data_IF_003192774340
#
_entry.id   IF_003192774340
#
_cell.length_a   1.000
_cell.length_b   1.000
_cell.length_c   1.000
_cell.angle_alpha   90.00
_cell.angle_beta   90.00
_cell.angle_gamma   90.00
#
_symmetry.space_group_name_H-M   'P 1'
#
loop_
_entity.id
_entity.type
_entity.pdbx_description
1 polymer ?
#
# COMPACT_ATOMS: atom_id res chain seq x y z
N UNK A 1 19.81 -10.47 18.71
CA UNK A 1 18.24 -10.50 17.94
C UNK A 1 18.36 -9.05 17.75
N UNK A 2 18.18 -8.53 16.30
CA UNK A 2 17.78 -7.14 15.89
C UNK A 2 16.44 -7.09 16.87
N UNK A 3 16.04 -5.86 17.13
CA UNK A 3 14.86 -5.13 17.54
C UNK A 3 13.68 -5.27 16.64
N UNK A 4 12.95 -6.24 17.78
CA UNK A 4 11.58 -6.22 16.93
C UNK A 4 10.94 -5.48 17.37
N UNK A 5 10.94 -4.36 15.85
CA UNK A 5 9.96 -2.91 16.93
C UNK A 5 8.85 -3.06 16.79
N UNK A 6 8.35 -3.93 15.87
CA UNK A 6 6.54 -4.39 16.20
C UNK A 6 6.12 -5.70 16.82
N UNK A 7 7.01 -5.87 17.92
CA UNK A 7 6.46 -6.90 18.95
C UNK A 7 5.25 -6.48 19.49
N UNK A 8 4.72 -8.11 19.31
CA UNK A 8 3.42 -7.52 20.09
C UNK A 8 1.95 -6.98 18.94
N UNK A 9 2.37 -6.76 17.99
CA UNK A 9 1.63 -5.69 17.27
C UNK A 9 0.90 -6.79 16.30
N UNK A 10 -0.67 -6.35 15.98
CA UNK A 10 -1.28 -6.62 15.03
C UNK A 10 -1.98 -6.15 13.61
N UNK A 11 -1.49 -6.45 12.34
CA UNK A 11 -1.05 -5.75 11.19
C UNK A 11 -2.37 -6.49 10.28
N UNK A 12 -2.69 -5.80 9.28
CA UNK A 12 -3.39 -6.31 8.00
C UNK A 12 -2.84 -5.61 7.01
N UNK A 13 -2.82 -6.57 5.88
CA UNK A 13 -2.46 -5.49 5.12
C UNK A 13 -3.17 -6.30 3.86
N UNK A 14 -3.48 -4.92 2.93
CA UNK A 14 -4.41 -5.44 1.67
C UNK A 14 -3.45 -5.70 0.50
N UNK A 15 -4.21 -6.46 -0.79
CA UNK A 15 -2.91 -6.90 -1.43
C UNK A 15 -1.75 -7.75 -1.41
N UNK A 16 -2.25 -8.85 -0.53
CA UNK A 16 -1.08 -9.39 -0.25
C UNK A 16 -0.24 -10.43 -0.26
N UNK A 17 -1.10 -10.72 -1.70
CA UNK A 17 -0.72 -12.34 -2.57
C UNK A 17 0.92 -11.76 -3.01
N UNK A 18 1.53 -10.91 -3.31
CA UNK A 18 2.31 -10.73 -4.00
C UNK A 18 2.80 -9.25 -4.19
N UNK A 19 4.03 -9.14 -4.70
CA UNK A 19 4.73 -7.54 -4.46
C UNK A 19 4.85 -6.52 -3.54
N UNK A 20 4.15 -5.91 -3.62
CA UNK A 20 4.48 -4.78 -2.40
C UNK A 20 3.87 -5.16 -1.21
N UNK A 21 2.82 -5.76 -1.42
CA UNK A 21 1.98 -6.00 -0.29
C UNK A 21 2.53 -7.46 0.21
N UNK A 22 2.85 -8.28 -0.27
CA UNK A 22 3.45 -9.74 0.21
C UNK A 22 4.63 -9.26 1.07
N UNK A 23 5.68 -8.46 0.44
CA UNK A 23 7.11 -8.21 0.68
C UNK A 23 6.90 -7.15 2.20
N UNK A 24 5.75 -6.53 2.22
CA UNK A 24 5.20 -6.06 3.50
C UNK A 24 4.67 -6.44 4.81
N UNK A 25 3.75 -7.72 4.44
CA UNK A 25 3.28 -8.83 5.39
C UNK A 25 4.53 -9.20 6.08
N UNK A 26 5.29 -10.13 5.36
CA UNK A 26 6.86 -10.83 5.63
C UNK A 26 7.59 -9.46 6.10
N UNK A 27 7.99 -8.41 6.00
CA UNK A 27 8.42 -7.52 6.61
C UNK A 27 8.14 -7.22 8.04
N UNK A 28 6.71 -6.94 7.98
CA UNK A 28 6.20 -6.27 9.30
C UNK A 28 6.51 -8.16 10.33
N UNK A 29 6.30 -8.91 10.17
CA UNK A 29 6.02 -10.27 10.58
C UNK A 29 7.58 -10.67 11.20
N UNK A 30 8.19 -9.83 10.47
CA UNK A 30 9.94 -10.24 10.73
C UNK A 30 10.00 -9.35 11.61
N UNK A 31 9.49 -8.40 11.42
CA UNK A 31 10.00 -6.91 12.79
C UNK A 31 9.26 -7.20 13.91
N UNK A 32 8.23 -8.38 13.98
CA UNK A 32 7.56 -9.08 15.57
C UNK A 32 6.38 -8.68 15.09
N UNK A 33 5.86 -8.26 13.98
CA UNK A 33 4.05 -8.25 14.35
C UNK A 33 3.57 -9.77 14.05
N UNK A 34 1.72 -9.47 14.46
CA UNK A 34 0.91 -11.05 13.94
C UNK A 34 0.58 -10.52 12.39
N UNK A 35 0.54 -10.57 11.68
CA UNK A 35 -0.28 -10.27 9.96
C UNK A 35 -1.03 -11.01 9.84
N UNK A 36 -2.41 -10.24 9.29
CA UNK A 36 -3.10 -10.97 8.63
C UNK A 36 -3.08 -10.36 6.77
N UNK A 37 -2.87 -11.17 5.97
CA UNK A 37 -2.15 -10.51 4.71
C UNK A 37 -3.78 -11.32 4.23
N UNK A 38 -4.59 -10.25 3.43
CA UNK A 38 -5.92 -9.93 2.74
C UNK A 38 -6.00 -9.74 1.04
N UNK A 39 -6.31 -10.77 0.40
CA UNK A 39 -6.34 -10.40 -1.01
C UNK A 39 -7.58 -11.42 -1.93
N UNK A 40 -7.77 -10.92 -2.95
CA UNK A 40 -8.90 -11.73 -3.59
C UNK A 40 -8.47 -12.88 -4.67
N UNK A 41 -7.19 -12.99 -4.63
CA UNK A 41 -6.17 -13.98 -5.35
C UNK A 41 -6.15 -15.10 -3.69
N UNK A 42 -6.64 -16.58 -4.03
CA UNK A 42 -6.88 -17.33 -3.11
C UNK A 42 -5.20 -18.00 -2.81
N UNK A 43 -4.21 -17.57 -3.74
CA UNK A 43 -3.03 -18.79 -3.15
C UNK A 43 -2.40 -17.72 -2.63
N UNK A 44 -2.68 -16.41 -1.98
CA UNK A 44 -2.41 -15.50 -0.54
C UNK A 44 -2.80 -16.59 0.55
N UNK A 45 -3.44 -17.83 0.78
CA UNK A 45 -3.56 -18.49 1.96
C UNK A 45 -2.14 -19.44 2.05
N UNK A 46 -1.92 -19.98 0.56
CA UNK A 46 -0.70 -20.61 0.43
C UNK A 46 0.41 -19.66 0.64
N UNK A 47 0.63 -18.86 0.37
CA UNK A 47 1.70 -17.93 0.34
C UNK A 47 2.02 -16.97 1.44
N UNK A 48 0.99 -17.03 2.30
CA UNK A 48 1.52 -15.88 4.18
C UNK A 48 0.93 -17.79 4.77
N UNK A 49 1.61 -18.21 5.33
CA UNK A 49 1.68 -18.91 5.98
C UNK A 49 2.86 -19.35 7.23
N UNK A 50 2.96 -19.29 7.99
CA UNK A 50 3.86 -19.69 9.39
C UNK A 50 3.35 -19.15 10.75
N UNK A 51 4.36 -19.28 11.58
CA UNK A 51 4.23 -18.36 12.96
C UNK A 51 4.09 -16.68 12.83
N UNK A 52 2.72 -16.50 13.23
CA UNK A 52 2.51 -14.40 12.94
C UNK A 52 2.69 -14.14 11.86
N UNK A 53 2.24 -14.88 11.04
CA UNK A 53 2.00 -14.18 8.95
C UNK A 53 0.73 -15.95 8.47
N UNK A 54 -0.41 -14.89 8.24
CA UNK A 54 -1.64 -15.61 7.58
C UNK A 54 -2.03 -15.04 6.48
N UNK A 55 -2.43 -15.57 5.56
CA UNK A 55 -3.76 -14.82 4.98
C UNK A 55 -4.64 -15.42 4.30
N UNK A 56 -5.46 -14.46 4.04
CA UNK A 56 -7.09 -14.67 3.68
C UNK A 56 -7.59 -14.64 2.37
N UNK A 57 -8.48 -14.64 2.04
CA UNK A 57 -9.32 -14.86 0.59
C UNK A 57 -9.93 -13.50 0.59
N UNK A 58 -10.27 -12.31 0.44
CA UNK A 58 -10.84 -10.72 0.52
C UNK A 58 -10.99 -10.59 -0.68
N UNK A 59 -12.06 -9.88 -1.33
CA UNK A 59 -12.67 -9.31 -2.30
C UNK A 59 -12.43 -7.61 -1.39
N UNK A 60 -11.27 -6.70 -1.23
CA UNK A 60 -11.84 -5.75 -0.75
C UNK A 60 -12.89 -4.42 -1.21
N UNK A 61 -13.46 -4.67 -2.37
CA UNK A 61 -14.89 -4.96 -2.78
C UNK A 61 -16.04 -4.54 -2.46
N UNK A 62 -16.49 -6.28 -2.06
CA UNK A 62 -17.14 -6.77 -0.83
C UNK A 62 -17.68 -6.04 0.49
N UNK A 63 -17.83 -4.88 0.84
CA UNK A 63 -17.76 -4.46 2.61
C UNK A 63 -18.41 -5.33 3.30
N UNK A 64 -18.93 -6.20 3.05
CA UNK A 64 -19.26 -7.31 3.86
C UNK A 64 -18.01 -8.73 4.38
N UNK A 65 -17.20 -8.82 3.33
CA UNK A 65 -16.35 -10.08 3.21
C UNK A 65 -15.06 -8.74 3.84
N UNK A 66 -15.29 -7.42 3.56
CA UNK A 66 -13.72 -6.52 3.99
C UNK A 66 -14.31 -6.49 5.50
N UNK A 67 -15.42 -5.96 6.33
CA UNK A 67 -16.10 -6.00 7.38
C UNK A 67 -15.20 -7.54 8.04
N UNK A 68 -16.06 -8.51 7.36
CA UNK A 68 -15.50 -9.68 8.21
C UNK A 68 -14.47 -10.11 8.38
N UNK A 69 -13.52 -9.48 7.57
CA UNK A 69 -12.25 -10.18 7.46
C UNK A 69 -11.45 -9.22 8.88
N UNK A 70 -12.02 -8.11 8.64
CA UNK A 70 -11.56 -7.06 9.73
C UNK A 70 -11.51 -7.61 11.42
N UNK A 71 -12.82 -7.93 11.03
CA UNK A 71 -13.98 -8.05 12.65
C UNK A 71 -13.14 -9.68 13.12
N UNK A 72 -12.94 -10.62 12.29
CA UNK A 72 -12.27 -12.11 12.29
C UNK A 72 -10.65 -11.46 12.71
N UNK A 73 -9.92 -10.85 12.38
CA UNK A 73 -8.78 -10.51 12.75
C UNK A 73 -8.22 -10.33 14.44
N UNK A 74 -8.96 -8.94 14.56
CA UNK A 74 -9.83 -8.46 15.98
C UNK A 74 -9.83 -9.86 16.75
N UNK A 75 -10.92 -10.47 16.87
CA UNK A 75 -11.39 -11.55 17.39
C UNK A 75 -10.16 -12.35 17.49
N UNK A 76 -9.38 -13.28 16.49
CA UNK A 76 -8.53 -13.90 16.56
C UNK A 76 -7.19 -13.62 17.23
N UNK A 77 -6.90 -12.45 17.26
CA UNK A 77 -5.86 -11.52 17.66
C UNK A 77 -5.96 -10.79 19.06
N UNK A 78 -7.32 -10.57 19.17
CA UNK A 78 -7.22 -9.28 20.53
C UNK A 78 -7.09 -7.75 20.03
N UNK A 79 -6.78 -7.32 19.02
CA UNK A 79 -7.04 -5.85 18.46
C UNK A 79 -6.29 -5.67 17.37
N UNK A 80 -6.05 -4.66 16.92
CA UNK A 80 -5.55 -4.22 15.52
C UNK A 80 -4.62 -2.63 15.68
N UNK A 81 -3.29 -2.99 15.39
CA UNK A 81 -2.49 -1.80 15.73
C UNK A 81 -2.25 -0.90 14.28
N UNK A 82 -1.74 -1.93 13.66
CA UNK A 82 -0.92 -1.61 11.98
C UNK A 82 -2.48 -1.88 10.98
N UNK A 83 -2.47 -0.82 10.05
CA UNK A 83 -3.15 -1.50 8.70
C UNK A 83 -2.08 -0.71 8.02
N UNK A 84 -2.59 -1.96 6.53
CA UNK A 84 -1.34 -1.05 4.98
C UNK A 84 -2.33 -1.23 4.15
N UNK A 85 -3.00 -0.42 3.75
CA UNK A 85 -3.51 -0.01 2.36
C UNK A 85 -2.59 0.04 1.35
N UNK A 86 -2.88 -1.26 0.65
CA UNK A 86 -1.50 -1.41 -0.19
C UNK A 86 -2.37 -1.96 -1.81
N UNK A 87 -3.53 -2.48 -1.56
CA UNK A 87 -4.44 -3.07 -2.87
C UNK A 87 -4.62 -2.41 -3.86
N UNK A 88 -4.24 -2.30 -5.03
CA UNK A 88 -4.92 -1.51 -6.28
C UNK A 88 -4.49 -1.75 -7.68
N UNK A 89 -5.13 -1.32 -8.24
CA UNK A 89 -4.86 -1.96 -9.96
C UNK A 89 -4.39 -0.82 -10.52
N UNK A 90 -3.59 -1.28 -11.74
CA UNK A 90 -3.47 0.10 -12.79
C UNK A 90 -3.99 -0.70 -14.29
N UNK A 91 -4.38 -0.22 -15.02
CA UNK A 91 -4.98 -0.56 -15.90
C UNK A 91 -4.70 0.71 -17.16
N UNK A 92 -3.49 0.77 -18.06
CA UNK A 92 -3.34 2.04 -18.89
C UNK A 92 -4.36 2.03 -19.89
N UNK A 93 -4.78 3.29 -20.12
CA UNK A 93 -6.13 3.33 -21.22
C UNK A 93 -4.74 4.71 -22.25
N UNK A 94 -5.21 4.61 -23.34
CA UNK A 94 -4.47 5.79 -24.57
C UNK A 94 -5.10 7.03 -24.19
N UNK A 95 -6.24 7.56 -23.50
CA UNK A 95 -6.16 8.88 -23.81
C UNK A 95 -7.51 9.18 -21.53
N UNK A 96 -7.86 10.41 -21.64
CA UNK A 96 -9.18 10.42 -21.02
C UNK A 96 -10.64 9.66 -21.31
N UNK A 97 -10.53 9.68 -22.35
CA UNK A 97 -11.54 8.69 -22.62
C UNK A 97 -11.30 6.72 -22.37
N UNK A 98 -10.46 6.29 -21.90
CA UNK A 98 -10.37 5.45 -21.16
C UNK A 98 -11.76 4.84 -20.94
N UNK A 99 -12.11 3.79 -21.44
CA UNK A 99 -13.04 3.09 -21.29
C UNK A 99 -13.89 3.05 -19.76
N UNK A 100 -15.52 3.31 -20.02
CA UNK A 100 -15.89 4.25 -18.41
C UNK A 100 -15.65 2.70 -17.18
N UNK A 101 -16.19 1.50 -17.94
CA UNK A 101 -15.96 0.04 -16.89
C UNK A 101 -14.22 0.35 -16.44
N UNK A 102 -13.37 0.75 -16.92
CA UNK A 102 -11.96 1.23 -16.63
C UNK A 102 -11.97 2.04 -15.71
N UNK A 103 -12.54 3.31 -15.49
CA UNK A 103 -13.04 3.89 -14.42
C UNK A 103 -13.08 3.48 -13.12
N UNK A 104 -14.70 3.76 -13.70
CA UNK A 104 -15.39 3.22 -12.46
C UNK A 104 -14.43 1.66 -11.65
N UNK A 105 -13.79 1.08 -12.39
CA UNK A 105 -13.10 -0.09 -11.42
C UNK A 105 -11.93 0.27 -10.68
N UNK A 106 -11.08 1.19 -11.32
CA UNK A 106 -9.92 2.43 -10.61
C UNK A 106 -10.88 3.09 -9.15
N UNK A 107 -11.78 3.47 -9.85
CA UNK A 107 -12.31 4.09 -8.33
C UNK A 107 -12.80 3.14 -7.40
N UNK A 108 -13.53 1.91 -8.19
CA UNK A 108 -13.94 1.13 -6.48
C UNK A 108 -12.98 0.74 -5.85
N UNK A 109 -11.77 0.14 -6.51
CA UNK A 109 -10.78 -1.00 -5.93
C UNK A 109 -10.00 0.53 -5.52
N UNK A 110 -9.24 1.44 -6.10
CA UNK A 110 -8.11 1.91 -5.64
C UNK A 110 -8.45 3.25 -4.57
N UNK A 111 -9.75 3.52 -4.80
CA UNK A 111 -9.99 4.98 -3.70
C UNK A 111 -11.32 4.50 -2.62
N UNK A 112 -12.14 3.52 -2.80
CA UNK A 112 -13.85 3.82 -2.28
C UNK A 112 -13.35 2.39 -1.12
N UNK A 113 -12.83 1.27 -1.91
CA UNK A 113 -12.45 -0.12 -1.14
C UNK A 113 -11.29 0.27 -0.45
N UNK A 114 -10.31 1.62 -0.51
CA UNK A 114 -9.26 1.91 0.62
C UNK A 114 -10.09 2.87 1.59
N UNK A 115 -11.24 3.27 1.55
CA UNK A 115 -11.78 3.84 2.15
C UNK A 115 -12.80 3.65 2.97
N UNK A 116 -13.30 1.86 2.53
CA UNK A 116 -14.03 1.24 3.45
C UNK A 116 -13.16 0.58 4.03
N UNK A 117 -11.82 0.01 3.86
CA UNK A 117 -10.68 -0.38 4.93
C UNK A 117 -10.48 0.16 5.82
N UNK A 118 -9.97 2.03 5.55
CA UNK A 118 -10.22 2.48 6.79
C UNK A 118 -11.36 3.10 7.89
N UNK A 119 -12.42 2.93 7.20
CA UNK A 119 -14.01 2.82 7.92
C UNK A 119 -13.78 1.49 8.89
N UNK A 120 -13.68 0.57 8.56
CA UNK A 120 -14.04 -1.15 9.16
C UNK A 120 -13.14 -0.66 9.90
N UNK A 121 -11.61 -0.66 9.84
CA UNK A 121 -10.50 -0.77 10.96
C UNK A 121 -10.41 0.39 11.83
N UNK A 122 -10.73 1.67 11.53
CA UNK A 122 -10.79 2.53 12.18
C UNK A 122 -11.26 2.63 14.07
N UNK A 123 -12.32 1.92 14.42
CA UNK A 123 -12.67 1.49 15.71
C UNK A 123 -12.00 0.90 16.47
N UNK A 124 -11.35 -0.25 16.09
CA UNK A 124 -10.31 -1.05 16.77
C UNK A 124 -8.98 -0.11 16.93
N UNK A 125 -8.28 0.29 15.76
CA UNK A 125 -7.16 0.89 15.93
C UNK A 125 -7.27 2.61 17.01
N UNK A 126 -8.72 3.13 17.26
CA UNK A 126 -8.93 3.87 18.07
C UNK A 126 -8.43 3.51 19.59
N UNK A 127 -9.07 2.11 19.95
CA UNK A 127 -8.94 1.44 21.40
C UNK A 127 -7.12 0.85 21.41
N UNK A 128 -6.61 1.13 20.60
CA UNK A 128 -5.03 0.49 20.78
C UNK A 128 -4.17 1.16 21.32
N UNK A 129 -3.56 1.01 22.74
CA UNK A 129 -2.54 1.64 23.28
C UNK A 129 -1.09 1.49 22.33
N UNK A 130 -1.25 0.16 21.22
CA UNK A 130 0.22 0.06 20.65
C UNK A 130 0.84 1.08 19.82
N UNK A 131 0.28 2.12 20.07
CA UNK A 131 1.33 3.80 18.78
C UNK A 131 0.42 3.03 17.29
N UNK A 132 -0.90 2.92 17.37
CA UNK A 132 -1.40 2.65 16.48
C UNK A 132 -0.67 3.22 14.96
N UNK A 133 -1.54 2.86 13.61
CA UNK A 133 -0.55 3.25 12.42
C UNK A 133 -1.41 2.97 11.37
N UNK A 134 -1.69 4.08 10.31
CA UNK A 134 -2.23 3.47 9.11
C UNK A 134 -1.29 4.15 7.90
N UNK A 135 -0.98 3.18 6.90
CA UNK A 135 0.31 3.31 6.45
C UNK A 135 -1.02 3.19 4.92
N UNK A 136 -0.73 3.95 4.07
CA UNK A 136 -1.52 4.04 2.71
C UNK A 136 -0.19 4.02 1.45
N UNK A 137 -0.45 2.80 0.73
CA UNK A 137 0.43 2.55 -0.66
C UNK A 137 -0.23 3.52 -1.52
N UNK A 138 0.57 5.35 -1.64
CA UNK A 138 -0.20 5.93 -2.81
C UNK A 138 0.56 5.52 -4.27
N UNK A 139 1.07 7.01 -4.81
CA UNK A 139 1.82 6.53 -5.73
C UNK A 139 2.60 7.76 -5.92
N UNK A 140 4.20 8.01 -7.04
CA UNK A 140 4.31 9.47 -7.54
C UNK A 140 3.04 10.20 -8.28
N UNK A 141 2.25 9.67 -8.94
CA UNK A 141 1.13 10.05 -9.91
C UNK A 141 -0.24 10.85 -9.73
N UNK A 142 0.26 10.83 -7.85
CA UNK A 142 -0.84 11.90 -7.23
C UNK A 142 -0.03 13.40 -8.18
N UNK A 143 1.11 13.37 -8.15
CA UNK A 143 1.63 14.94 -7.85
C UNK A 143 2.32 14.78 -9.45
N UNK A 144 2.84 14.18 -10.28
CA UNK A 144 3.76 13.46 -11.61
C UNK A 144 3.17 12.50 -12.51
N UNK A 145 1.83 12.65 -12.77
CA UNK A 145 1.20 11.70 -13.82
C UNK A 145 1.95 11.68 -15.24
N UNK A 146 1.63 10.04 -15.16
CA UNK A 146 1.66 9.93 -16.47
C UNK A 146 0.53 9.65 -17.72
N UNK A 147 0.81 9.73 -18.69
CA UNK A 147 0.24 9.59 -20.16
C UNK A 147 -0.46 8.25 -20.11
N UNK A 148 -1.66 8.05 -20.13
CA UNK A 148 -2.39 6.89 -19.98
C UNK A 148 -2.87 6.05 -18.43
N UNK A 149 -2.65 7.29 -17.94
CA UNK A 149 -2.87 6.76 -16.15
C UNK A 149 -3.99 7.80 -15.44
N UNK A 150 -4.87 8.26 -16.27
CA UNK A 150 -6.41 9.33 -15.77
C UNK A 150 -6.79 8.54 -14.50
N UNK A 151 -7.29 7.53 -14.82
CA UNK A 151 -8.06 6.87 -13.78
C UNK A 151 -7.18 6.54 -12.50
N UNK A 152 -6.23 5.81 -12.89
CA UNK A 152 -5.20 5.72 -11.60
C UNK A 152 -4.60 6.69 -10.64
N UNK A 153 -4.02 8.24 -11.45
CA UNK A 153 -3.95 8.82 -11.10
C UNK A 153 -4.76 9.91 -10.37
N UNK A 154 -6.05 10.01 -10.99
CA UNK A 154 -7.09 10.76 -10.01
C UNK A 154 -7.31 9.67 -8.62
N UNK A 155 -7.16 8.36 -9.15
CA UNK A 155 -7.47 7.62 -7.20
C UNK A 155 -6.49 7.53 -6.55
N UNK A 156 -5.06 7.74 -7.18
CA UNK A 156 -3.84 8.12 -6.20
C UNK A 156 -4.00 9.50 -5.53
N UNK A 157 -4.83 10.81 -6.22
CA UNK A 157 -4.21 11.36 -5.70
C UNK A 157 -5.54 11.94 -4.56
N UNK A 158 -6.67 10.84 -4.94
CA UNK A 158 -8.01 11.01 -3.98
C UNK A 158 -7.23 10.13 -2.98
N UNK A 159 -6.89 9.42 -2.90
CA UNK A 159 -5.99 8.25 -1.17
C UNK A 159 -4.98 9.34 -0.82
N UNK A 160 -4.33 9.84 -1.34
CA UNK A 160 -3.41 10.94 -0.80
C UNK A 160 -4.31 11.95 0.05
N UNK A 161 -5.50 12.94 -0.60
CA UNK A 161 -6.32 13.81 0.39
C UNK A 161 -7.06 12.86 1.28
N UNK A 162 -7.40 11.88 0.70
CA UNK A 162 -8.04 10.80 2.33
C UNK A 162 -7.03 10.72 3.25
N UNK A 163 -5.93 10.36 2.73
CA UNK A 163 -4.88 10.46 3.97
C UNK A 163 -4.54 11.33 5.09
N UNK A 164 -4.52 12.57 4.19
CA UNK A 164 -4.59 13.99 5.07
C UNK A 164 -5.62 14.07 6.27
N UNK A 165 -7.00 14.00 5.50
CA UNK A 165 -8.13 14.07 6.15
C UNK A 165 -7.98 13.21 7.48
N UNK A 166 -7.96 12.04 7.20
CA UNK A 166 -7.58 10.84 8.43
C UNK A 166 -6.76 11.43 9.40
N UNK A 167 -5.81 11.80 9.05
CA UNK A 167 -4.55 12.04 10.00
C UNK A 167 -5.29 13.35 10.52
N UNK A 168 -5.56 14.36 10.33
CA UNK A 168 -6.73 15.52 10.96
C UNK A 168 -7.35 14.55 12.03
N UNK A 169 -8.38 13.89 11.76
CA UNK A 169 -9.39 13.06 12.55
C UNK A 169 -9.23 12.05 13.05
N UNK A 170 -8.16 11.48 13.14
CA UNK A 170 -7.69 10.22 13.92
C UNK A 170 -6.16 10.96 15.34
N UNK A 171 -5.87 11.85 14.74
CA UNK A 171 -4.20 12.52 15.75
C UNK A 171 -5.23 12.40 16.89
N UNK A 172 -6.50 13.06 17.65
CA UNK A 172 -6.97 13.01 19.05
C UNK A 172 -6.75 11.71 20.02
N UNK A 173 -6.99 10.24 19.06
CA UNK A 173 -6.65 8.69 19.22
C UNK A 173 -5.26 8.60 19.13
N UNK A 174 -4.33 9.39 19.12
CA UNK A 174 -3.15 8.85 18.85
C UNK A 174 -2.57 8.08 17.63
N UNK A 175 -3.89 7.87 16.75
CA UNK A 175 -3.62 6.94 15.48
C UNK A 175 -3.06 7.91 14.62
N UNK A 176 -1.35 7.36 13.88
CA UNK A 176 -0.86 7.93 13.02
C UNK A 176 -1.19 7.48 12.05
N UNK A 177 -0.95 8.67 10.48
CA UNK A 177 -1.80 7.96 8.74
C UNK A 177 -0.71 8.85 8.39
N UNK A 178 -0.17 7.81 7.39
CA UNK A 178 0.93 8.18 6.62
C UNK A 178 0.96 7.74 5.59
N UNK A 179 1.08 7.94 4.14
CA UNK A 179 0.94 7.69 2.71
C UNK A 179 2.73 7.74 2.33
N UNK A 180 2.91 6.34 1.96
CA UNK A 180 4.05 6.48 0.50
C UNK A 180 3.73 6.45 -0.81
N UNK A 181 4.78 7.09 -1.07
CA UNK A 181 4.48 7.34 -3.12
C UNK A 181 5.67 6.46 -3.46
N UNK A 182 5.90 5.33 -3.84
CA UNK A 182 6.43 4.92 -4.51
C UNK A 182 6.66 4.98 -5.84
N UNK A 183 7.62 5.39 -6.80
CA UNK A 183 7.74 5.14 -8.37
C UNK A 183 7.41 4.02 -8.64
N UNK A 184 7.25 3.56 -10.26
CA UNK A 184 7.55 2.43 -10.73
C UNK A 184 8.88 1.01 -10.07
N UNK A 185 7.91 0.22 -9.36
CA UNK A 185 8.38 -0.71 -8.43
C UNK A 185 8.54 -2.04 -9.62
N UNK A 186 9.02 -1.98 -10.08
CA UNK A 186 9.56 -3.35 -11.30
C UNK A 186 10.08 -4.80 -11.06
N UNK A 187 9.79 -4.95 -9.77
CA UNK A 187 9.33 -6.50 -9.26
C UNK A 187 7.99 -6.79 -8.67
N UNK A 188 7.13 -5.99 -9.55
CA UNK A 188 5.95 -6.69 -9.11
C UNK A 188 5.23 -6.69 -10.58
N UNK A 189 3.73 -7.91 -10.30
CA UNK A 189 3.40 -8.40 -11.84
C UNK A 189 3.01 -7.68 -12.55
N UNK A 190 2.46 -6.17 -12.19
CA UNK A 190 2.29 -5.31 -13.27
C UNK A 190 2.91 -4.57 -14.20
N UNK A 191 4.64 -5.51 -13.77
CA UNK A 191 4.94 -4.56 -15.00
C UNK A 191 6.14 -6.17 -15.38
N UNK A 192 5.07 -6.80 -16.67
CA UNK A 192 5.58 -7.58 -17.61
C UNK A 192 6.53 -7.19 -18.48
N UNK A 193 7.21 -8.02 -19.30
CA UNK A 193 8.56 -7.78 -20.05
C UNK A 193 8.12 -6.60 -21.24
N UNK A 194 6.90 -6.86 -21.90
CA UNK A 194 6.17 -6.44 -22.48
C UNK A 194 5.90 -4.74 -22.18
N UNK A 195 4.95 -4.97 -20.91
CA UNK A 195 4.72 -3.36 -20.20
C UNK A 195 6.15 -2.42 -20.06
N UNK A 196 7.40 -3.29 -19.80
CA UNK A 196 8.48 -2.42 -19.68
C UNK A 196 9.05 -2.00 -20.89
N UNK A 197 9.08 -2.86 -22.01
CA UNK A 197 9.64 -2.66 -23.36
C UNK A 197 8.83 -1.32 -23.83
N UNK A 198 7.16 -1.51 -23.83
CA UNK A 198 6.65 -0.45 -24.23
C UNK A 198 6.57 1.08 -23.58
N UNK A 199 7.05 0.87 -22.03
CA UNK A 199 7.19 2.22 -21.36
C UNK A 199 8.91 2.67 -21.74
N UNK A 200 9.54 1.93 -21.95
CA UNK A 200 10.97 2.12 -22.43
C UNK A 200 11.07 2.77 -23.48
N UNK A 201 10.66 2.63 -24.59
CA UNK A 201 10.33 2.61 -25.90
C UNK A 201 9.68 4.13 -25.99
N UNK A 202 8.63 4.27 -25.45
CA UNK A 202 7.35 5.65 -25.19
C UNK A 202 8.69 7.17 -24.90
N UNK A 203 9.87 6.55 -24.08
CA UNK A 203 10.28 7.29 -23.46
C UNK A 203 11.75 7.64 -24.43
N UNK A 204 12.30 6.65 -25.73
CA UNK A 204 13.64 6.48 -26.45
C UNK A 204 14.33 5.73 -25.49
N UNK A 205 14.20 4.98 -24.19
CA UNK A 205 15.47 4.54 -23.31
C UNK A 205 15.33 2.95 -23.96
N UNK A 206 16.40 2.56 -23.04
CA UNK A 206 16.32 0.94 -22.90
C UNK A 206 15.64 0.89 -21.88
N UNK A 207 15.40 -0.83 -21.68
CA UNK A 207 14.63 -0.85 -20.53
C UNK A 207 15.57 -0.59 -19.10
N UNK A 208 16.85 -1.18 -19.20
CA UNK A 208 17.48 -0.99 -18.11
C UNK A 208 17.65 1.03 -18.01
N UNK A 209 18.02 1.58 -18.43
CA UNK A 209 18.10 3.39 -18.73
C UNK A 209 16.34 3.33 -18.05
N UNK A 210 15.48 3.15 -18.45
CA UNK A 210 13.90 2.93 -17.56
C UNK A 210 13.86 3.13 -16.64
N UNK A 211 14.57 2.04 -16.15
CA UNK A 211 14.40 1.10 -14.83
C UNK A 211 15.00 1.88 -13.64
N UNK A 212 16.31 2.77 -14.28
CA UNK A 212 17.27 3.68 -12.85
C UNK A 212 16.86 5.09 -13.60
N UNK A 213 15.89 5.80 -13.93
CA UNK A 213 15.86 6.70 -14.70
C UNK A 213 15.94 8.07 -13.77
N UNK A 214 15.86 7.93 -12.30
CA UNK A 214 15.96 8.42 -10.70
C UNK A 214 17.43 9.11 -10.59
N UNK A 215 17.35 9.93 -9.84
CA UNK A 215 18.82 11.04 -9.50
C UNK A 215 19.28 9.60 -8.70
N UNK A 216 19.18 8.63 -8.54
CA UNK A 216 20.21 7.77 -7.61
C UNK A 216 20.15 6.47 -8.33
N UNK A 217 19.86 6.21 -9.86
CA UNK A 217 19.78 5.60 -10.80
C UNK A 217 19.79 3.96 -10.11
N UNK A 218 19.05 4.08 -9.21
CA UNK A 218 18.59 3.00 -8.38
C UNK A 218 17.09 2.29 -8.99
N UNK A 219 17.41 1.06 -8.83
CA UNK A 219 15.59 0.22 -9.05
C UNK A 219 14.76 0.56 -7.24
N UNK A 220 13.71 0.87 -8.01
CA UNK A 220 12.57 0.76 -6.68
C UNK A 220 12.18 -0.50 -6.36
N UNK A 221 12.47 -1.23 -5.48
CA UNK A 221 11.80 -2.44 -4.94
C UNK A 221 10.66 -2.65 -4.00
N UNK A 222 9.91 -4.02 -4.37
CA UNK A 222 9.10 -4.39 -3.10
C UNK A 222 9.69 -4.54 -1.79
N UNK A 223 10.72 -4.68 -1.61
CA UNK A 223 11.46 -5.03 -0.33
C UNK A 223 11.64 -3.68 0.22
N UNK A 224 11.75 -2.96 -0.56
CA UNK A 224 12.63 -1.12 -0.46
C UNK A 224 11.72 -0.62 0.49
N UNK A 225 10.06 -0.88 -0.42
CA UNK A 225 8.80 -0.21 -0.38
C UNK A 225 8.34 -0.82 1.55
N UNK A 226 8.90 -2.03 1.42
CA UNK A 226 8.02 -2.87 2.92
C UNK A 226 9.06 -2.07 4.01
N UNK A 227 10.16 -2.12 3.42
CA UNK A 227 11.10 -1.92 4.66
C UNK A 227 10.73 -0.17 5.14
N UNK A 228 10.49 0.98 4.15
CA UNK A 228 9.94 1.73 4.66
C UNK A 228 8.37 1.78 5.54
N UNK A 229 7.25 0.78 4.68
CA UNK A 229 6.14 0.84 5.71
C UNK A 229 6.50 0.25 7.11
N UNK A 230 7.91 -0.61 7.31
CA UNK A 230 7.61 -0.56 8.57
C UNK A 230 7.97 0.28 9.43
N UNK A 231 9.24 1.01 8.97
CA UNK A 231 9.99 1.55 9.51
C UNK A 231 9.01 3.18 10.09
N UNK A 232 7.83 3.54 9.22
CA UNK A 232 7.10 4.32 9.69
C UNK A 232 5.97 4.01 10.34
N UNK A 233 4.84 2.85 10.51
CA UNK A 233 4.51 2.38 11.45
C UNK A 233 5.50 2.09 12.75
N UNK A 234 6.36 2.07 12.70
CA UNK A 234 7.67 1.85 13.85
C UNK A 234 7.82 3.07 14.62
N UNK A 235 8.15 2.75 15.79
CA UNK A 235 8.58 4.30 17.12
C UNK A 235 9.31 5.26 16.35
N UNK A 236 9.91 5.02 15.26
CA UNK A 236 11.31 6.13 14.81
C UNK A 236 9.95 7.06 14.44
N UNK A 237 8.70 7.27 13.97
CA UNK A 237 7.94 7.90 13.68
C UNK A 237 6.77 8.44 14.23
N UNK A 238 6.78 8.19 15.46
CA UNK A 238 6.10 8.16 16.28
C UNK A 238 5.46 9.80 16.34
N UNK A 239 5.92 10.30 16.24
CA UNK A 239 5.86 11.98 15.86
C UNK A 239 5.65 12.93 15.03
N UNK A 240 5.04 11.67 13.62
CA UNK A 240 4.99 11.69 12.19
C UNK A 240 3.14 11.06 12.31
N UNK A 241 2.75 11.78 11.86
CA UNK A 241 1.33 12.35 10.84
C UNK A 241 1.27 13.07 10.04
N UNK A 242 0.09 12.33 8.51
CA UNK A 242 -0.18 13.52 7.52
C UNK A 242 0.78 13.68 6.26
N UNK A 243 1.98 12.67 6.77
CA UNK A 243 3.40 13.03 5.99
C UNK A 243 3.03 12.19 4.78
N UNK A 244 3.64 12.87 3.49
CA UNK A 244 3.52 11.99 2.07
C UNK A 244 5.16 11.87 1.83
N UNK A 245 5.72 10.80 1.93
CA UNK A 245 7.10 9.90 2.34
C UNK A 245 7.26 9.41 0.19
N UNK A 246 8.01 9.67 -0.53
CA UNK A 246 8.31 9.33 -1.69
C UNK A 246 9.44 8.29 -1.25
N UNK A 247 9.06 7.36 -2.20
CA UNK A 247 10.27 6.59 -2.25
C UNK A 247 10.78 6.36 -4.17
N UNK A 248 11.13 7.07 -4.68
CA UNK A 248 11.09 7.18 -6.11
C UNK A 248 12.74 7.33 -6.75
N UNK A 249 13.84 7.39 -5.63
CA UNK A 249 15.15 7.91 -5.82
C UNK A 249 15.30 9.32 -6.70
N UNK A 250 14.24 9.85 -6.26
CA UNK A 250 14.38 11.36 -6.64
C UNK A 250 13.79 11.70 -7.99
N UNK A 251 12.70 10.87 -8.59
CA UNK A 251 12.65 10.62 -10.17
C UNK A 251 11.77 11.78 -9.94
N UNK A 252 11.00 12.70 -8.95
CA UNK A 252 10.17 13.56 -9.20
C UNK A 252 11.17 15.17 -9.22
N UNK A 253 12.01 14.71 -8.59
CA UNK A 253 12.98 15.89 -8.64
C UNK A 253 13.16 16.97 -7.89
N UNK A 254 12.65 16.06 -6.72
CA UNK A 254 12.53 17.06 -5.44
C UNK A 254 11.84 18.59 -5.60
N UNK A 255 11.32 18.73 -5.87
CA UNK A 255 10.88 20.30 -5.97
C UNK A 255 10.14 20.57 -4.52
#
# INVERSE_FOLDING_TARGET
MPEQIHAGKVAIVTGACGGIGRATAERLRNDGATVVGLDINPDVVANLTGERLSGAVCDITDDAALKAAVDKTIATHGGLDIIVANAGIFKSGEYIDAEEDSWDLHLRINLTATQRFLKFSIPALKESDNQPSIIIIGSRNFAAPGPGASAYSVTKAGVTQLARVAALELAPFGVRVNILHPDAVFDTEIWTDEALEKSAKRYGMTVQEYKTKNLLSTEITSSGVAALVSTVAGPVFSATTGAQIPIDGGNDRVI
#
